data_IF_101768266968
#
_entry.id   IF_101768266968
#
_cell.length_a   1.000
_cell.length_b   1.000
_cell.length_c   1.000
_cell.angle_alpha   90.00
_cell.angle_beta   90.00
_cell.angle_gamma   90.00
#
_symmetry.space_group_name_H-M   'P 1'
#
loop_
_entity.id
_entity.type
_entity.pdbx_description
1 polymer ?
#
# COMPACT_ATOMS: atom_id res chain seq x y z
N UNK A 1 -8.32 -42.73 -88.61
CA UNK A 1 -8.68 -41.82 -87.87
C UNK A 1 -8.55 -42.13 -86.25
N UNK A 2 -8.39 -43.68 -85.90
CA UNK A 2 -7.98 -43.68 -84.23
C UNK A 2 -7.28 -43.15 -83.28
N UNK A 3 -5.94 -43.03 -84.25
CA UNK A 3 -4.65 -42.50 -83.45
C UNK A 3 -5.47 -40.93 -83.24
N UNK A 4 -6.17 -39.99 -84.11
CA UNK A 4 -6.64 -38.92 -83.92
C UNK A 4 -7.65 -38.69 -82.39
N UNK A 5 -8.22 -39.88 -82.54
CA UNK A 5 -9.37 -39.80 -81.39
C UNK A 5 -8.64 -40.12 -80.08
N UNK A 6 -7.58 -40.64 -80.21
CA UNK A 6 -6.86 -41.44 -78.83
C UNK A 6 -5.62 -39.51 -78.42
N UNK A 7 -5.05 -39.13 -78.99
CA UNK A 7 -4.42 -37.47 -78.96
C UNK A 7 -5.65 -36.82 -78.30
N UNK A 8 -7.07 -36.71 -78.44
CA UNK A 8 -7.37 -35.86 -78.06
C UNK A 8 -8.51 -36.01 -76.92
N UNK A 9 -8.65 -37.29 -76.78
CA UNK A 9 -8.94 -38.23 -75.24
C UNK A 9 -7.41 -37.92 -74.28
N UNK A 10 -6.38 -38.32 -74.64
CA UNK A 10 -5.36 -37.89 -73.50
C UNK A 10 -5.46 -36.72 -73.82
N UNK A 11 -5.08 -35.55 -74.19
CA UNK A 11 -5.49 -34.12 -73.95
C UNK A 11 -6.59 -33.67 -73.30
N UNK A 12 -7.68 -34.13 -73.37
CA UNK A 12 -8.81 -33.78 -72.58
C UNK A 12 -8.90 -34.82 -71.00
N UNK A 13 -8.24 -35.36 -70.56
CA UNK A 13 -7.76 -35.84 -69.92
C UNK A 13 -6.89 -35.05 -68.71
N UNK A 14 -5.27 -34.48 -69.72
CA UNK A 14 -4.01 -33.64 -68.88
C UNK A 14 -5.00 -32.75 -68.70
N UNK A 15 -6.21 -31.80 -69.40
CA UNK A 15 -6.78 -30.80 -69.52
C UNK A 15 -7.90 -30.73 -67.95
N UNK A 16 -7.99 -31.88 -67.97
CA UNK A 16 -9.25 -32.27 -66.20
C UNK A 16 -8.46 -32.40 -65.30
N UNK A 17 -7.11 -32.77 -65.26
CA UNK A 17 -6.31 -32.84 -63.80
C UNK A 17 -5.35 -32.06 -63.78
N UNK A 18 -5.41 -31.34 -64.92
CA UNK A 18 -4.72 -29.62 -64.59
C UNK A 18 -5.93 -28.94 -63.81
N UNK A 19 -6.98 -28.91 -64.43
CA UNK A 19 -7.89 -28.14 -63.67
C UNK A 19 -7.99 -28.17 -62.48
N UNK A 20 -8.44 -30.19 -62.52
CA UNK A 20 -8.37 -30.04 -60.68
C UNK A 20 -7.78 -29.72 -59.96
N UNK A 21 -6.11 -29.94 -59.88
CA UNK A 21 -5.20 -29.75 -59.19
C UNK A 21 -5.23 -27.96 -59.23
N UNK A 22 -5.47 -26.95 -60.33
CA UNK A 22 -6.00 -25.69 -60.04
C UNK A 22 -6.91 -25.19 -58.98
N UNK A 23 -7.75 -26.19 -59.13
CA UNK A 23 -8.80 -25.93 -57.98
C UNK A 23 -8.80 -26.97 -57.11
N UNK A 24 -7.85 -27.60 -56.37
CA UNK A 24 -7.40 -27.96 -55.43
C UNK A 24 -6.29 -27.21 -54.64
N UNK A 25 -5.46 -26.16 -55.58
CA UNK A 25 -4.44 -25.23 -54.97
C UNK A 25 -4.92 -23.90 -54.18
N UNK A 26 -6.21 -23.16 -55.42
CA UNK A 26 -7.54 -22.77 -55.00
C UNK A 26 -8.26 -22.86 -53.67
N UNK A 27 -8.72 -23.71 -53.55
CA UNK A 27 -9.21 -24.48 -51.69
C UNK A 27 -7.86 -24.26 -50.96
N UNK A 28 -7.17 -24.97 -51.31
CA UNK A 28 -6.10 -24.57 -50.46
C UNK A 28 -5.37 -23.05 -49.75
N UNK A 29 -5.59 -22.30 -50.98
CA UNK A 29 -5.21 -20.75 -50.74
C UNK A 29 -6.68 -20.05 -49.94
N UNK A 30 -7.47 -20.45 -49.92
CA UNK A 30 -8.86 -20.16 -49.53
C UNK A 30 -8.99 -20.73 -48.46
N UNK A 31 -8.52 -21.88 -47.81
CA UNK A 31 -8.55 -22.25 -46.74
C UNK A 31 -7.70 -21.50 -45.56
N UNK A 32 -6.54 -21.01 -46.24
CA UNK A 32 -5.15 -20.82 -45.55
C UNK A 32 -5.79 -18.82 -45.23
N UNK A 33 -6.19 -18.80 -46.36
CA UNK A 33 -6.76 -17.36 -46.22
C UNK A 33 -7.62 -16.72 -44.83
N UNK A 34 -9.05 -18.10 -44.52
CA UNK A 34 -9.60 -18.05 -43.77
C UNK A 34 -9.05 -18.32 -42.64
N UNK A 35 -8.24 -19.20 -41.84
CA UNK A 35 -7.72 -19.68 -40.70
C UNK A 35 -6.86 -18.78 -40.74
N UNK A 36 -6.12 -17.59 -41.34
CA UNK A 36 -5.43 -16.67 -40.82
C UNK A 36 -6.46 -15.15 -40.53
N UNK A 37 -7.63 -15.78 -40.95
CA UNK A 37 -8.45 -14.11 -40.74
C UNK A 37 -9.27 -14.87 -39.18
N UNK A 38 -9.14 -16.53 -38.97
CA UNK A 38 -9.73 -16.84 -37.52
C UNK A 38 -8.91 -16.98 -36.76
N UNK A 39 -7.48 -16.56 -36.91
CA UNK A 39 -6.42 -16.81 -35.53
C UNK A 39 -6.13 -15.24 -35.08
N UNK A 40 -6.39 -14.75 -36.50
CA UNK A 40 -6.09 -12.86 -36.17
C UNK A 40 -6.96 -12.51 -35.29
N UNK A 41 -8.18 -12.87 -35.13
CA UNK A 41 -9.84 -12.94 -34.73
C UNK A 41 -9.29 -13.50 -33.64
N UNK A 42 -8.86 -14.34 -33.06
CA UNK A 42 -8.84 -15.17 -31.92
C UNK A 42 -7.82 -14.51 -31.22
N UNK A 43 -6.54 -14.00 -31.81
CA UNK A 43 -5.68 -13.36 -30.61
C UNK A 43 -6.08 -12.23 -30.40
N UNK A 44 -6.74 -11.60 -31.30
CA UNK A 44 -7.44 -10.27 -30.98
C UNK A 44 -8.22 -10.35 -30.08
N UNK A 45 -9.17 -11.07 -29.60
CA UNK A 45 -10.11 -11.12 -28.62
C UNK A 45 -9.11 -11.30 -27.19
N UNK A 46 -8.52 -12.54 -27.51
CA UNK A 46 -7.63 -13.07 -26.49
C UNK A 46 -6.54 -11.91 -25.85
N UNK A 47 -6.07 -11.01 -26.79
CA UNK A 47 -5.79 -9.94 -26.17
C UNK A 47 -6.65 -9.05 -25.29
N UNK A 48 -7.42 -9.01 -26.00
CA UNK A 48 -8.82 -7.58 -25.23
C UNK A 48 -9.21 -8.36 -24.15
N UNK A 49 -9.28 -9.21 -24.06
CA UNK A 49 -10.36 -10.20 -23.11
C UNK A 49 -9.15 -10.45 -21.84
N UNK A 50 -7.97 -10.51 -22.01
CA UNK A 50 -6.60 -10.72 -21.00
C UNK A 50 -6.42 -8.71 -20.30
N UNK A 51 -6.34 -8.21 -21.40
CA UNK A 51 -6.35 -6.37 -21.28
C UNK A 51 -7.29 -5.90 -20.13
N UNK A 52 -9.06 -6.02 -20.25
CA UNK A 52 -10.03 -6.08 -19.48
C UNK A 52 -9.78 -6.60 -18.68
N UNK A 53 -9.46 -7.80 -18.31
CA UNK A 53 -9.46 -8.96 -16.95
C UNK A 53 -8.40 -8.06 -16.31
N UNK A 54 -7.14 -8.07 -16.54
CA UNK A 54 -5.76 -7.06 -15.69
C UNK A 54 -6.57 -5.56 -15.56
N UNK A 55 -6.87 -4.91 -16.49
CA UNK A 55 -7.36 -3.59 -16.01
C UNK A 55 -8.67 -3.37 -15.00
N UNK A 56 -9.62 -4.27 -14.86
CA UNK A 56 -10.51 -4.40 -13.56
C UNK A 56 -10.30 -4.67 -12.70
N UNK A 57 -9.34 -6.05 -12.85
CA UNK A 57 -8.70 -6.31 -11.66
C UNK A 57 -7.68 -5.41 -10.87
N UNK A 58 -7.14 -4.42 -11.71
CA UNK A 58 -5.94 -3.45 -11.23
C UNK A 58 -7.56 -2.23 -10.39
N UNK A 59 -8.18 -2.18 -11.45
CA UNK A 59 -9.40 -0.95 -10.85
C UNK A 59 -10.28 -1.18 -9.71
N UNK A 60 -10.42 -2.47 -9.49
CA UNK A 60 -11.13 -3.22 -8.26
C UNK A 60 -10.30 -3.17 -6.82
N UNK A 61 -9.00 -3.32 -7.01
CA UNK A 61 -7.89 -3.45 -6.21
C UNK A 61 -7.62 -2.02 -5.59
N UNK A 62 -7.82 -1.07 -6.71
CA UNK A 62 -7.34 0.30 -6.24
C UNK A 62 -8.33 1.04 -5.74
N UNK A 63 -9.70 0.86 -6.15
CA UNK A 63 -10.91 1.35 -5.59
C UNK A 63 -11.32 0.61 -4.05
N UNK A 64 -10.96 -1.06 -3.89
CA UNK A 64 -11.15 -1.26 -2.88
C UNK A 64 -10.06 -0.89 -1.49
N UNK A 65 -8.65 -0.56 -2.32
CA UNK A 65 -7.78 0.01 -1.37
C UNK A 65 -8.10 1.59 -0.64
N UNK A 66 -8.70 2.34 -1.74
CA UNK A 66 -9.23 3.94 -1.43
C UNK A 66 -10.30 3.40 -0.26
N UNK A 67 -10.98 2.94 -0.47
CA UNK A 67 -12.50 2.88 -0.05
C UNK A 67 -12.18 2.50 1.64
N UNK A 68 -11.18 0.92 1.91
CA UNK A 68 -10.23 0.78 2.92
C UNK A 68 -9.74 1.96 3.62
N UNK A 69 -8.90 2.68 2.85
CA UNK A 69 -8.12 3.66 3.36
C UNK A 69 -9.13 4.30 3.91
N UNK A 70 -10.09 4.75 3.88
CA UNK A 70 -10.88 5.98 4.58
C UNK A 70 -11.88 6.07 5.12
N UNK A 71 -12.35 4.27 5.05
CA UNK A 71 -13.12 3.97 6.42
C UNK A 71 -11.91 3.14 7.56
N UNK A 72 -10.78 2.83 7.57
CA UNK A 72 -9.93 2.91 8.63
C UNK A 72 -9.80 4.22 9.01
N UNK A 73 -9.05 4.91 8.39
CA UNK A 73 -8.69 6.61 9.11
C UNK A 73 -9.59 7.48 10.08
N UNK A 74 -10.98 7.02 9.54
CA UNK A 74 -11.85 7.13 9.88
C UNK A 74 -12.26 6.41 10.86
N UNK A 75 -11.81 5.44 11.33
CA UNK A 75 -11.82 4.83 12.43
C UNK A 75 -10.86 5.05 13.07
N UNK A 76 -9.71 4.76 12.90
CA UNK A 76 -8.45 5.80 13.45
C UNK A 76 -8.97 6.81 14.48
N UNK A 77 -9.15 7.31 13.52
CA UNK A 77 -9.66 9.14 14.07
C UNK A 77 -11.23 9.25 15.21
N UNK A 78 -11.63 7.78 14.96
CA UNK A 78 -12.85 8.54 15.88
C UNK A 78 -13.15 7.02 16.91
N UNK A 79 -11.91 5.84 17.52
CA UNK A 79 -12.07 4.69 17.94
C UNK A 79 -12.33 5.22 19.05
N UNK A 80 -12.91 4.44 20.10
CA UNK A 80 -13.07 4.81 21.50
C UNK A 80 -11.81 3.81 21.74
N UNK A 81 -11.14 4.82 23.01
CA UNK A 81 -10.37 4.86 23.65
C UNK A 81 -10.48 5.08 25.32
N UNK A 82 -10.25 4.30 26.37
CA UNK A 82 -10.00 4.67 27.79
C UNK A 82 -9.19 6.08 28.08
N UNK A 83 -9.63 6.81 28.81
CA UNK A 83 -8.79 8.11 28.86
C UNK A 83 -7.56 8.01 29.98
N UNK A 84 -7.61 6.90 30.78
CA UNK A 84 -7.08 6.44 31.40
C UNK A 84 -6.15 5.07 30.69
N UNK A 85 -5.29 4.99 29.94
CA UNK A 85 -4.24 4.04 29.37
C UNK A 85 -3.99 2.80 30.20
N UNK A 86 -4.14 3.00 31.61
CA UNK A 86 -4.28 1.94 32.49
C UNK A 86 -5.61 0.87 32.65
N UNK A 87 -6.86 1.34 32.03
CA UNK A 87 -7.87 0.95 32.18
C UNK A 87 -8.49 0.68 30.74
N UNK A 88 -8.90 -0.63 31.21
CA UNK A 88 -9.73 -0.89 29.98
C UNK A 88 -11.16 -0.36 29.72
N UNK A 89 -11.73 -0.73 28.36
CA UNK A 89 -13.08 0.00 27.61
C UNK A 89 -14.06 -0.62 28.74
N UNK A 90 -13.82 -1.96 28.74
CA UNK A 90 -15.25 -2.25 29.79
C UNK A 90 -15.15 -2.17 31.08
N UNK A 91 -14.10 -1.80 31.55
CA UNK A 91 -14.59 -1.31 33.49
C UNK A 91 -15.56 -0.28 33.06
N UNK A 92 -16.78 -0.20 34.04
CA UNK A 92 -17.48 0.71 34.55
C UNK A 92 -17.21 1.93 35.00
N UNK A 93 -16.39 2.33 35.46
CA UNK A 93 -15.87 3.90 35.95
C UNK A 93 -14.83 4.18 34.85
N UNK A 94 -14.29 3.54 33.46
CA UNK A 94 -13.77 4.32 32.83
C UNK A 94 -14.46 5.54 32.20
N UNK A 95 -13.61 6.74 31.88
CA UNK A 95 -14.03 7.54 31.04
C UNK A 95 -13.28 7.13 29.55
N UNK A 96 -14.26 7.09 28.42
CA UNK A 96 -14.04 6.50 27.00
C UNK A 96 -14.68 8.00 26.51
N UNK A 97 -13.45 8.36 25.66
CA UNK A 97 -13.09 9.16 24.53
C UNK A 97 -12.70 8.53 23.24
N UNK A 98 -12.76 9.71 22.44
CA UNK A 98 -12.24 9.17 21.17
C UNK A 98 -10.69 9.35 20.86
N UNK A 99 -9.69 8.81 20.31
CA UNK A 99 -8.56 8.51 20.26
C UNK A 99 -8.05 9.73 19.75
N UNK A 100 -8.79 10.60 18.87
CA UNK A 100 -8.46 12.13 18.39
C UNK A 100 -8.93 13.04 19.27
N UNK A 101 -9.63 12.83 20.34
CA UNK A 101 -9.35 13.56 21.75
C UNK A 101 -8.08 13.39 23.02
N UNK A 102 -8.07 12.36 23.35
CA UNK A 102 -7.11 11.46 23.24
C UNK A 102 -5.77 12.68 23.09
N UNK A 103 -5.39 12.45 21.88
CA UNK A 103 -4.43 12.44 21.03
C UNK A 103 -4.04 14.57 21.02
N UNK A 104 -5.05 15.14 21.26
CA UNK A 104 -5.19 16.15 21.51
C UNK A 104 -5.30 17.10 22.26
N UNK A 105 -5.69 16.40 23.88
CA UNK A 105 -5.03 16.53 24.83
C UNK A 105 -4.08 16.92 25.10
N UNK A 106 -3.57 15.59 25.10
CA UNK A 106 -2.13 15.14 25.07
C UNK A 106 -1.14 16.31 24.43
N UNK A 107 -1.03 16.56 22.71
CA UNK A 107 -0.64 17.51 22.28
C UNK A 107 -1.02 19.10 22.95
N UNK A 108 -2.06 19.15 23.56
CA UNK A 108 -2.74 21.10 23.74
C UNK A 108 -1.57 21.16 25.18
N UNK A 109 -0.91 19.96 25.77
CA UNK A 109 -0.33 20.42 27.16
C UNK A 109 1.33 20.65 26.73
N UNK A 110 2.30 20.67 25.96
CA UNK A 110 3.59 20.41 25.53
C UNK A 110 3.75 20.64 24.38
N UNK A 111 2.90 20.47 23.34
CA UNK A 111 2.88 20.41 21.43
C UNK A 111 3.66 19.39 21.30
N UNK A 112 3.77 18.56 21.91
CA UNK A 112 4.17 16.90 21.56
C UNK A 112 3.53 16.31 21.75
N UNK A 113 3.54 14.51 20.93
CA UNK A 113 2.82 13.29 21.22
C UNK A 113 3.84 12.66 22.34
N UNK A 114 3.52 12.23 23.38
CA UNK A 114 3.89 11.75 24.61
C UNK A 114 4.01 10.06 24.29
N UNK A 115 5.55 9.83 24.95
CA UNK A 115 5.37 8.33 24.17
C UNK A 115 4.59 7.20 24.48
N UNK A 116 3.58 7.56 25.98
CA UNK A 116 2.35 6.79 26.19
C UNK A 116 1.18 6.88 24.95
N UNK A 117 0.98 8.34 24.74
CA UNK A 117 -0.37 8.41 23.67
C UNK A 117 0.52 7.81 22.17
N UNK A 118 1.90 8.27 22.11
CA UNK A 118 2.04 7.28 20.50
C UNK A 118 2.42 5.63 20.65
N UNK A 119 2.30 4.98 21.77
CA UNK A 119 1.50 3.53 22.42
C UNK A 119 0.25 3.26 22.51
N UNK A 120 -0.89 3.86 22.85
CA UNK A 120 -2.13 4.29 22.70
C UNK A 120 -2.67 4.01 20.72
N UNK A 121 -2.23 4.91 20.23
CA UNK A 121 -1.78 5.14 18.88
C UNK A 121 -1.26 4.04 18.22
N UNK A 122 -0.27 3.65 18.32
CA UNK A 122 0.30 2.18 17.78
C UNK A 122 -0.68 1.03 17.51
N UNK A 123 -1.16 0.78 19.16
CA UNK A 123 -1.98 -0.34 18.86
C UNK A 123 -3.65 -0.22 18.90
N UNK A 124 -4.23 0.65 18.47
CA UNK A 124 -5.39 1.34 17.70
C UNK A 124 -5.16 1.48 16.21
N UNK A 125 -4.27 1.84 15.70
CA UNK A 125 -3.55 1.62 14.45
C UNK A 125 -3.98 -0.08 13.71
N UNK A 126 -2.80 -0.92 14.98
CA UNK A 126 -2.67 -2.04 14.20
C UNK A 126 -3.80 -2.41 14.40
N UNK A 127 -4.42 -2.45 15.53
CA UNK A 127 -5.51 -3.60 15.74
C UNK A 127 -6.73 -2.91 14.49
N UNK A 128 -6.87 -1.62 14.19
CA UNK A 128 -7.87 -1.52 12.65
C UNK A 128 -7.20 -1.71 11.70
N UNK A 129 -5.84 -2.07 11.31
CA UNK A 129 -5.27 -2.66 10.17
C UNK A 129 -4.97 -3.83 9.98
N UNK A 130 -4.89 -4.41 10.96
CA UNK A 130 -4.66 -6.06 11.36
C UNK A 130 -5.19 -6.91 10.31
N UNK A 131 -6.54 -7.04 9.80
CA UNK A 131 -7.57 -7.22 9.04
C UNK A 131 -6.36 -6.97 7.34
N UNK A 132 -5.76 -6.69 6.78
CA UNK A 132 -5.32 -6.10 5.71
C UNK A 132 -2.98 -6.11 6.01
N UNK A 133 -3.17 -6.68 7.39
CA UNK A 133 -1.36 -6.32 7.35
C UNK A 133 -0.61 -7.24 6.49
N UNK A 134 -1.35 -8.50 6.26
CA UNK A 134 -0.74 -9.37 5.48
C UNK A 134 -0.24 -9.03 4.01
N UNK A 135 -1.27 -8.25 3.65
CA UNK A 135 -1.49 -8.29 1.92
C UNK A 135 -0.80 -6.76 1.76
N UNK A 136 -0.99 -5.49 2.87
CA UNK A 136 -0.61 -4.12 2.44
C UNK A 136 0.13 -3.66 3.37
N UNK A 137 1.02 -3.02 3.32
CA UNK A 137 1.80 -2.33 3.76
C UNK A 137 1.23 -0.92 3.92
N UNK A 138 1.70 0.09 5.20
CA UNK A 138 1.00 1.01 5.61
C UNK A 138 2.04 2.27 6.61
N UNK A 139 1.71 3.53 5.77
CA UNK A 139 1.94 4.62 6.31
C UNK A 139 1.02 5.36 7.38
N UNK A 140 0.77 5.47 8.60
CA UNK A 140 -0.01 6.17 8.73
C UNK A 140 0.91 7.42 9.76
N UNK A 141 -0.02 8.87 9.64
CA UNK A 141 0.87 10.50 10.27
C UNK A 141 0.12 10.98 10.00
N UNK A 142 0.71 12.08 10.84
CA UNK A 142 -0.21 13.26 11.67
C UNK A 142 1.11 14.36 11.51
N UNK A 143 0.91 15.50 11.03
CA UNK A 143 1.56 16.18 10.73
C UNK A 143 0.74 17.90 10.89
N UNK A 144 1.44 19.25 11.07
CA UNK A 144 1.30 20.20 10.92
C UNK A 144 0.88 20.75 9.58
N UNK A 145 0.00 21.37 9.02
CA UNK A 145 -0.30 22.35 7.17
C UNK A 145 0.81 23.43 7.20
N UNK A 146 0.82 24.13 8.31
CA UNK A 146 1.57 25.18 7.84
C UNK A 146 3.03 25.32 8.72
N UNK A 147 4.32 24.67 8.00
CA UNK A 147 5.24 24.13 8.67
C UNK A 147 6.83 24.51 7.57
N UNK A 148 7.30 25.71 8.44
CA UNK A 148 8.87 26.15 7.24
C UNK A 148 9.19 24.89 6.89
N UNK A 149 9.88 24.71 5.59
CA UNK A 149 10.33 23.73 5.08
C UNK A 149 12.14 23.64 5.82
N UNK A 150 12.63 23.75 6.89
CA UNK A 150 13.38 23.88 7.88
C UNK A 150 12.86 22.83 8.92
N UNK A 151 11.56 22.82 9.40
CA UNK A 151 11.18 22.42 10.67
C UNK A 151 10.44 20.95 10.22
N UNK A 152 10.50 19.85 10.92
CA UNK A 152 9.56 18.91 10.47
C UNK A 152 7.78 19.31 11.01
N UNK A 153 7.92 18.62 9.85
CA UNK A 153 6.14 18.89 9.47
C UNK A 153 5.35 17.84 10.53
N UNK A 154 5.95 16.68 10.93
CA UNK A 154 5.10 15.78 11.36
C UNK A 154 5.20 15.33 12.76
N UNK A 155 4.38 15.00 13.28
CA UNK A 155 3.71 14.55 15.18
C UNK A 155 4.18 13.35 15.46
N UNK A 156 3.86 12.35 14.31
CA UNK A 156 3.78 11.17 14.41
C UNK A 156 4.08 10.55 13.43
N UNK A 157 4.60 9.25 13.15
CA UNK A 157 4.83 8.30 12.19
C UNK A 157 4.79 6.80 12.57
N UNK A 158 4.19 6.56 11.79
CA UNK A 158 3.62 4.91 12.53
C UNK A 158 3.76 4.32 10.89
N UNK A 159 5.05 3.52 10.43
CA UNK A 159 5.44 2.50 9.33
C UNK A 159 5.16 1.17 9.58
N UNK A 160 4.59 0.20 9.24
CA UNK A 160 4.47 -1.13 8.75
C UNK A 160 5.03 -1.55 7.49
N UNK A 161 5.94 -2.50 7.51
CA UNK A 161 6.48 -2.86 6.39
C UNK A 161 6.57 -4.56 6.61
N UNK A 162 6.51 -5.07 5.55
CA UNK A 162 6.83 -6.71 5.12
C UNK A 162 7.64 -6.67 5.19
N UNK A 163 8.83 -7.77 5.67
CA UNK A 163 9.58 -8.56 5.71
C UNK A 163 9.59 -9.31 4.49
N UNK A 164 10.25 -9.23 3.56
CA UNK A 164 10.67 -10.30 1.99
C UNK A 164 12.23 -9.69 1.67
N UNK A 165 12.06 -11.61 1.31
CA UNK A 165 13.74 -11.64 0.74
C UNK A 165 13.38 -11.47 -1.28
N UNK A 166 14.25 -11.01 -1.57
CA UNK A 166 14.21 -11.03 -2.77
C UNK A 166 14.54 -12.29 -3.62
N UNK A 167 13.95 -13.30 -4.05
CA UNK A 167 14.39 -14.18 -4.62
C UNK A 167 14.80 -14.16 -5.97
N UNK A 168 16.14 -14.21 -6.24
CA UNK A 168 16.58 -13.87 -7.37
C UNK A 168 16.69 -14.23 -8.96
N UNK A 169 15.21 -15.33 -8.59
CA UNK A 169 14.81 -16.09 -9.73
C UNK A 169 13.18 -16.44 -10.14
N UNK A 170 12.53 -15.69 -8.61
CA UNK A 170 10.97 -16.19 -9.29
C UNK A 170 9.82 -14.97 -8.32
N UNK A 171 8.65 -15.13 -9.33
CA UNK A 171 7.69 -14.17 -9.15
C UNK A 171 7.37 -14.12 -7.45
N UNK A 172 7.67 -15.01 -6.32
CA UNK A 172 7.18 -14.76 -5.18
C UNK A 172 8.28 -14.27 -3.90
N UNK A 173 7.85 -13.51 -3.66
CA UNK A 173 8.83 -12.87 -2.56
C UNK A 173 8.78 -14.01 -0.89
N UNK A 174 9.84 -14.32 -0.37
CA UNK A 174 9.37 -15.35 0.72
C UNK A 174 9.95 -14.39 1.80
N UNK A 175 9.32 -14.71 2.95
CA UNK A 175 9.61 -14.27 4.39
C UNK A 175 10.84 -14.92 4.64
N UNK A 176 11.67 -14.34 5.61
CA UNK A 176 12.91 -14.76 6.00
C UNK A 176 12.07 -16.12 7.66
N UNK A 177 12.83 -17.21 7.65
CA UNK A 177 12.24 -17.93 8.32
C UNK A 177 12.84 -17.74 9.72
N UNK A 178 12.10 -17.80 10.52
CA UNK A 178 12.32 -17.41 11.59
C UNK A 178 13.01 -15.93 12.33
N UNK A 179 12.53 -14.78 11.60
CA UNK A 179 12.06 -13.27 12.00
C UNK A 179 10.67 -13.27 11.60
N UNK A 180 10.01 -12.42 12.41
CA UNK A 180 8.81 -11.89 12.31
C UNK A 180 8.36 -11.11 10.79
N UNK A 181 7.31 -11.81 10.35
CA UNK A 181 7.05 -11.12 8.86
C UNK A 181 7.04 -9.88 8.86
N UNK A 182 6.35 -9.07 9.45
CA UNK A 182 6.53 -7.79 9.67
C UNK A 182 7.10 -7.02 10.26
N UNK A 183 7.07 -5.87 10.48
CA UNK A 183 8.32 -4.76 11.30
C UNK A 183 7.54 -3.71 11.03
N UNK A 184 7.23 -3.08 12.85
CA UNK A 184 6.22 -1.77 12.77
C UNK A 184 7.56 -0.58 13.59
N UNK A 185 7.31 0.13 12.95
CA UNK A 185 8.54 1.68 13.20
C UNK A 185 7.89 2.65 13.81
N UNK A 186 8.08 3.01 14.50
CA UNK A 186 7.78 4.81 14.95
C UNK A 186 9.26 5.78 14.43
N UNK A 187 8.62 6.75 13.69
CA UNK A 187 9.60 7.69 13.17
C UNK A 187 9.39 9.31 14.04
N UNK A 188 9.97 10.10 13.74
CA UNK A 188 9.56 11.16 14.74
C UNK A 188 9.80 11.21 16.10
N UNK A 189 9.89 10.57 16.94
CA UNK A 189 10.06 10.07 18.55
C UNK A 189 10.55 11.43 18.62
N UNK A 190 10.38 11.80 20.01
CA UNK A 190 10.94 13.42 20.45
C UNK A 190 12.37 12.94 21.04
N UNK A 191 12.92 14.01 20.52
CA UNK A 191 14.71 14.45 20.42
C UNK A 191 15.16 13.95 21.89
N UNK A 192 14.06 14.19 22.94
CA UNK A 192 14.42 13.90 24.29
C UNK A 192 14.68 12.52 24.88
N UNK A 193 13.76 11.60 23.85
CA UNK A 193 13.72 10.20 24.23
C UNK A 193 14.86 9.76 23.54
N UNK A 194 15.07 9.81 21.90
CA UNK A 194 16.65 9.37 21.52
C UNK A 194 17.34 9.75 20.85
N UNK A 195 17.61 11.13 21.23
CA UNK A 195 18.67 12.20 20.82
C UNK A 195 18.93 11.79 19.15
N UNK A 196 18.07 11.43 18.15
CA UNK A 196 17.97 11.45 16.86
C UNK A 196 17.29 12.97 16.42
N UNK A 197 17.57 13.03 14.63
CA UNK A 197 17.03 14.44 14.30
C UNK A 197 15.43 13.74 13.82
N UNK A 198 14.61 15.21 13.76
CA UNK A 198 13.68 14.68 13.51
C UNK A 198 13.46 14.28 11.67
N UNK A 199 12.23 13.69 10.91
CA UNK A 199 12.43 13.18 10.07
C UNK A 199 11.80 14.21 8.98
N UNK A 200 12.60 14.75 8.26
CA UNK A 200 12.60 14.97 6.97
C UNK A 200 11.24 15.69 6.22
N UNK A 201 10.64 16.56 6.04
CA UNK A 201 9.36 16.86 5.44
C UNK A 201 9.04 16.21 3.82
N UNK A 202 10.52 15.87 3.64
CA UNK A 202 10.30 15.40 2.08
C UNK A 202 10.49 13.31 1.76
N UNK A 203 10.63 12.92 2.92
CA UNK A 203 11.30 11.82 2.97
C UNK A 203 9.65 10.78 2.68
N UNK A 204 8.71 11.40 2.99
CA UNK A 204 7.45 10.31 2.87
C UNK A 204 6.93 10.81 1.20
N UNK A 205 7.37 11.71 1.00
CA UNK A 205 7.23 12.41 -0.83
C UNK A 205 7.83 11.34 -1.30
N UNK A 206 9.09 11.04 -0.95
CA UNK A 206 9.88 9.98 -1.33
C UNK A 206 9.63 8.68 -1.02
N UNK A 207 9.37 8.13 -0.55
CA UNK A 207 8.61 6.76 -0.38
C UNK A 207 7.10 6.38 -1.28
N UNK A 208 6.27 7.75 -1.12
CA UNK A 208 5.58 7.32 -2.43
C UNK A 208 5.75 7.55 -3.11
N UNK A 209 6.94 8.19 -3.91
CA UNK A 209 7.38 8.00 -5.54
C UNK A 209 7.83 7.22 -5.81
N UNK A 210 8.85 6.10 -4.23
CA UNK A 210 9.20 4.48 -4.81
C UNK A 210 8.31 3.69 -4.55
N UNK A 211 7.25 3.68 -3.65
CA UNK A 211 6.40 2.90 -4.49
C UNK A 211 5.28 2.88 -5.41
N UNK A 212 4.95 3.98 -5.46
CA UNK A 212 3.88 3.82 -6.90
C UNK A 212 2.64 4.29 -6.69
N UNK A 213 1.83 2.61 -6.90
CA UNK A 213 0.68 2.61 -6.75
C UNK A 213 0.24 2.77 -5.49
N UNK A 214 -0.35 3.88 -4.58
CA UNK A 214 -0.87 3.69 -3.66
C UNK A 214 -2.58 4.34 -3.21
N UNK A 215 -2.92 3.95 -2.06
CA UNK A 215 -4.46 4.60 -1.93
C UNK A 215 -3.67 5.36 -0.69
N UNK A 216 -4.25 7.00 -0.65
CA UNK A 216 -4.22 8.07 0.18
C UNK A 216 -5.33 8.01 0.76
N UNK A 217 -5.78 8.68 1.95
CA UNK A 217 -6.50 8.88 2.48
C UNK A 217 -6.15 10.21 3.36
N UNK A 218 -6.82 11.07 4.09
CA UNK A 218 -6.26 12.43 4.50
C UNK A 218 -7.87 13.15 5.24
N UNK A 219 -7.95 13.24 6.97
CA UNK A 219 -8.62 13.79 7.52
C UNK A 219 -7.94 14.84 7.91
N UNK A 220 -8.75 15.79 8.00
CA UNK A 220 -8.12 17.63 8.20
C UNK A 220 -8.45 17.78 9.96
N UNK A 221 -7.33 17.90 10.53
CA UNK A 221 -7.99 18.46 11.87
C UNK A 221 -7.72 19.79 12.80
N UNK A 222 -7.85 20.32 13.51
CA UNK A 222 -7.55 21.83 14.12
C UNK A 222 -6.57 21.22 15.86
N UNK A 223 -5.56 21.23 15.53
CA UNK A 223 -4.81 21.10 17.18
C UNK A 223 -4.77 22.35 18.04
N UNK A 224 -4.88 22.20 19.51
CA UNK A 224 -4.45 23.40 20.02
C UNK A 224 -3.34 23.37 21.01
N UNK A 225 -2.91 24.54 20.82
CA UNK A 225 -1.62 24.81 21.45
C UNK A 225 -1.63 26.06 22.50
N UNK A 226 -0.80 25.75 23.76
CA UNK A 226 -0.63 26.51 24.75
C UNK A 226 0.53 26.72 25.26
N UNK A 227 0.96 27.48 25.38
CA UNK A 227 2.55 28.40 25.58
C UNK A 227 1.81 28.59 27.19
N UNK A 228 2.71 28.66 28.32
CA UNK A 228 2.20 28.82 29.75
C UNK A 228 2.06 30.89 29.72
N UNK A 229 0.41 31.08 29.88
CA UNK A 229 0.43 32.22 30.38
C UNK A 229 -0.14 33.07 28.64
N UNK A 230 -0.33 32.35 28.11
CA UNK A 230 -0.70 32.83 26.69
C UNK A 230 -2.34 32.20 26.44
N UNK A 231 -3.37 33.07 25.61
CA UNK A 231 -4.19 32.41 25.29
C UNK A 231 -3.85 30.92 24.26
N UNK A 232 -4.40 30.06 24.03
CA UNK A 232 -4.43 28.56 23.65
C UNK A 232 -4.98 28.96 21.50
N UNK A 233 -3.74 28.80 21.16
CA UNK A 233 -3.82 28.98 19.59
C UNK A 233 -4.04 27.96 18.91
N UNK A 234 -4.68 27.90 18.11
CA UNK A 234 -5.27 27.54 17.03
C UNK A 234 -3.77 26.56 15.45
N UNK A 235 -3.71 25.55 15.80
CA UNK A 235 -3.02 25.36 14.96
C UNK A 235 -3.61 24.00 13.71
N UNK A 236 -3.14 23.91 12.57
CA UNK A 236 -3.65 23.67 11.51
C UNK A 236 -2.90 22.21 11.34
N UNK A 237 -3.39 20.81 11.16
CA UNK A 237 -3.19 19.71 10.94
C UNK A 237 -3.56 18.86 10.31
N UNK A 238 -3.26 17.91 10.15
CA UNK A 238 -3.87 16.58 9.16
C UNK A 238 -3.35 15.22 9.56
N UNK A 239 -4.31 14.29 9.58
CA UNK A 239 -4.03 12.69 9.55
C UNK A 239 -4.29 12.21 8.57
N UNK A 240 -3.13 11.60 7.99
CA UNK A 240 -2.85 11.11 6.28
C UNK A 240 -2.79 9.32 7.03
N UNK A 241 -3.62 8.27 6.14
CA UNK A 241 -3.39 6.73 5.98
C UNK A 241 -3.03 6.56 4.56
N UNK A 242 -1.63 5.91 4.72
CA UNK A 242 -1.11 5.91 3.16
C UNK A 242 -0.98 4.05 2.75
N UNK A 243 -1.54 3.34 1.81
CA UNK A 243 -1.58 1.47 1.99
C UNK A 243 -0.70 1.93 0.41
N UNK A 244 -0.41 0.67 0.47
CA UNK A 244 0.04 0.06 -0.56
C UNK A 244 0.31 -1.45 -0.54
N UNK A 245 0.48 -2.37 -1.72
CA UNK A 245 0.66 -3.94 -2.39
C UNK A 245 1.89 -4.22 -1.21
N UNK A 246 1.93 -5.11 -0.33
CA UNK A 246 3.51 -5.38 0.80
C UNK A 246 4.75 -6.01 -0.53
N UNK A 247 4.34 -6.67 -1.80
CA UNK A 247 5.34 -6.47 -2.39
C UNK A 247 6.51 -5.04 -3.20
N UNK A 248 5.37 -3.97 -2.79
CA UNK A 248 6.06 -2.94 -3.98
C UNK A 248 7.18 -2.09 -3.27
N UNK A 249 7.70 -2.59 -2.02
CA UNK A 249 8.79 -1.67 -1.42
C UNK A 249 10.00 -2.96 -1.31
N UNK A 250 11.06 -2.55 -2.17
CA UNK A 250 12.04 -3.66 -1.77
C UNK A 250 12.64 -3.38 -0.59
N UNK A 251 13.39 -4.01 0.04
CA UNK A 251 13.60 -3.55 1.57
C UNK A 251 15.19 -3.10 1.29
N UNK A 252 15.89 -3.79 0.34
CA UNK A 252 17.07 -3.00 0.29
C UNK A 252 17.47 -1.48 -0.34
N UNK A 253 15.87 -0.83 -0.40
CA UNK A 253 16.10 0.15 -1.24
C UNK A 253 15.85 1.05 -0.11
N UNK A 254 14.94 0.28 0.96
CA UNK A 254 14.68 1.49 1.96
C UNK A 254 15.23 1.16 3.15
N UNK A 255 16.31 1.75 3.99
CA UNK A 255 16.71 1.91 4.88
C UNK A 255 16.58 2.89 6.02
N UNK A 256 15.62 2.14 6.55
CA UNK A 256 14.72 3.05 7.87
C UNK A 256 15.42 3.82 8.83
N UNK A 257 16.68 3.09 9.07
CA UNK A 257 17.51 4.01 10.20
C UNK A 257 17.92 5.47 9.56
N UNK A 258 18.38 5.31 8.60
CA UNK A 258 18.83 6.88 7.63
C UNK A 258 17.38 8.02 8.42
N UNK A 259 15.93 7.71 8.43
CA UNK A 259 14.92 8.05 9.05
C UNK A 259 15.19 8.31 10.53
N UNK A 260 15.47 7.91 11.16
CA UNK A 260 15.15 8.26 12.47
C UNK A 260 14.16 7.37 13.05
N UNK A 261 13.92 6.06 12.56
CA UNK A 261 12.85 5.92 12.86
C UNK A 261 13.24 4.46 13.87
N UNK A 262 12.59 3.94 14.85
CA UNK A 262 12.75 3.03 15.73
C UNK A 262 11.69 1.76 15.86
N UNK A 263 12.30 0.40 16.17
CA UNK A 263 11.56 -0.88 16.18
C UNK A 263 10.50 -0.30 17.47
N UNK A 264 9.52 -0.56 17.26
CA UNK A 264 8.03 -0.57 18.17
C UNK A 264 8.92 -1.70 19.79
N UNK A 265 9.29 -2.65 19.50
CA UNK A 265 9.38 -3.80 20.25
C UNK A 265 10.94 -2.79 21.13
N UNK A 266 11.66 -2.22 20.52
CA UNK A 266 12.77 -1.86 21.37
C UNK A 266 12.36 -0.22 21.89
N UNK A 267 11.29 0.63 21.22
CA UNK A 267 10.84 1.67 21.89
C UNK A 267 9.42 1.38 23.36
N UNK A 268 8.87 0.41 23.00
CA UNK A 268 7.85 0.43 24.04
C UNK A 268 8.86 -0.29 24.99
N UNK A 269 9.88 -1.24 25.09
CA UNK A 269 10.41 -2.16 26.28
C UNK A 269 10.70 -1.15 27.15
N UNK A 270 11.61 -0.04 26.82
CA UNK A 270 11.78 0.77 27.85
C UNK A 270 11.05 1.72 28.56
N UNK A 271 9.59 1.26 28.48
CA UNK A 271 8.64 2.12 29.32
C UNK A 271 8.27 1.17 30.75
N UNK A 272 8.62 -0.53 29.87
CA UNK A 272 8.11 -1.49 31.15
C UNK A 272 9.24 -1.87 32.16
N UNK A 273 10.28 -0.70 31.94
CA UNK A 273 11.46 -1.07 32.98
C UNK A 273 11.01 0.27 34.18
N UNK A 274 10.37 1.18 33.52
CA UNK A 274 10.76 2.17 34.23
C UNK A 274 9.76 2.05 35.37
N UNK A 275 8.67 1.44 35.56
CA UNK A 275 7.50 1.03 36.69
C UNK A 275 8.17 0.38 38.41
N UNK A 276 9.70 0.32 38.30
CA UNK A 276 10.19 0.08 39.44
C UNK A 276 10.76 0.72 40.62
N UNK A 277 10.77 2.32 39.64
CA UNK A 277 11.34 3.58 40.78
C UNK A 277 10.42 4.88 40.54
N UNK A 278 9.59 4.64 42.01
CA UNK A 278 8.91 5.85 42.25
C UNK A 278 9.37 5.89 43.90
N UNK A 279 10.09 7.12 44.60
CA UNK A 279 10.30 7.56 45.68
C UNK A 279 9.52 6.71 46.69
#
# INVERSE_FOLDING_TARGET
>A
MEVMQRQRAQRVQRTQRAERGQRGQAAITDALFFLVIITGLSSFLYFVANGYGNSVAAQLSRQFSMDYSTAALKTILYSSTPRNPNQNLYDPNAEIDHLLAFVKEDYADDAQIDLITQKVLYENVRDILAPIADSYDYVFYLAKSNVSSLDSPYLYVLMHFSKTTAVATGRTSKFTPGQPPHEDLICNVPLQATGEPPLKADMISRLINTVGDSAQSQGNLILMEQAPGEDPIQVSAFAELILWQATMLDPEVFNYVDWGCKPVDDLFSSLATGSTGAP
#
